data_IF_039076605446
#
_entry.id   IF_039076605446
#
_cell.length_a   1.000
_cell.length_b   1.000
_cell.length_c   1.000
_cell.angle_alpha   90.00
_cell.angle_beta   90.00
_cell.angle_gamma   90.00
#
_symmetry.space_group_name_H-M   'P 1'
#
loop_
_entity.id
_entity.type
_entity.pdbx_description
1 polymer ?
#
# COMPACT_ATOMS: atom_id res chain seq x y z
N UNK A 1 36.34 4.43 23.29
CA UNK A 1 35.21 3.25 22.82
C UNK A 1 33.98 3.88 23.74
N UNK A 2 32.90 3.20 23.37
CA UNK A 2 31.44 3.84 23.53
C UNK A 2 31.17 2.60 24.65
N UNK A 3 30.80 3.10 25.79
CA UNK A 3 30.95 1.53 27.21
C UNK A 3 29.27 1.45 27.14
N UNK A 4 29.24 0.23 26.82
CA UNK A 4 27.82 -0.08 26.86
C UNK A 4 27.37 -0.22 28.26
N UNK A 5 26.23 0.50 28.75
CA UNK A 5 25.57 -0.13 29.96
C UNK A 5 23.80 -0.16 29.85
N UNK A 6 23.14 -0.50 29.26
CA UNK A 6 22.36 -0.80 28.86
C UNK A 6 21.95 -2.21 28.69
N UNK A 7 21.55 -3.04 29.59
CA UNK A 7 21.22 -4.78 29.44
C UNK A 7 19.93 -4.89 28.48
N UNK A 8 19.52 -5.63 27.74
CA UNK A 8 18.39 -6.29 27.12
C UNK A 8 18.18 -7.48 27.28
N UNK A 9 17.19 -8.13 27.66
CA UNK A 9 16.54 -9.16 27.79
C UNK A 9 15.58 -9.74 26.60
N UNK A 10 15.43 -10.74 25.76
CA UNK A 10 14.96 -11.07 24.62
C UNK A 10 14.30 -12.25 24.80
N UNK A 11 13.35 -12.68 24.78
CA UNK A 11 12.76 -14.26 24.32
C UNK A 11 12.80 -14.41 23.31
N UNK A 12 12.93 -15.07 22.88
CA UNK A 12 12.85 -15.79 21.58
C UNK A 12 12.14 -17.47 21.13
N UNK A 13 11.07 -17.92 20.44
CA UNK A 13 10.86 -19.06 20.06
C UNK A 13 11.85 -19.43 19.52
N UNK A 14 11.90 -20.75 18.77
CA UNK A 14 12.85 -21.85 18.46
C UNK A 14 13.45 -21.47 16.62
N UNK A 15 12.52 -20.92 16.17
CA UNK A 15 12.59 -20.50 14.92
C UNK A 15 13.31 -19.29 14.62
N UNK A 16 13.17 -17.95 15.97
CA UNK A 16 13.62 -16.94 15.79
C UNK A 16 15.69 -17.20 16.27
N UNK A 17 15.22 -18.11 17.70
CA UNK A 17 16.27 -18.52 17.38
C UNK A 17 17.92 -18.73 16.75
N UNK A 18 17.43 -19.72 16.09
CA UNK A 18 17.83 -20.28 14.83
C UNK A 18 18.08 -19.91 13.42
N UNK A 19 17.39 -18.80 13.70
CA UNK A 19 17.79 -17.50 12.63
C UNK A 19 18.85 -16.36 13.25
N UNK A 20 18.62 -16.22 14.18
CA UNK A 20 19.96 -15.55 14.58
C UNK A 20 21.24 -16.22 15.07
N UNK A 21 20.86 -17.75 15.20
CA UNK A 21 22.40 -18.40 14.90
C UNK A 21 22.61 -18.69 13.48
N UNK A 22 22.00 -18.73 12.54
CA UNK A 22 22.56 -18.75 11.54
C UNK A 22 22.77 -17.56 10.80
N UNK A 23 22.52 -16.12 11.77
CA UNK A 23 23.08 -14.90 10.92
C UNK A 23 24.97 -14.87 11.92
N UNK A 24 24.69 -15.35 12.92
CA UNK A 24 25.91 -14.59 13.60
C UNK A 24 27.13 -16.16 12.77
N UNK A 25 26.55 -17.08 12.62
CA UNK A 25 27.13 -18.41 11.97
C UNK A 25 28.17 -17.93 10.28
N UNK A 26 26.96 -17.26 9.49
CA UNK A 26 27.63 -16.63 8.36
C UNK A 26 28.26 -15.14 8.05
N UNK A 27 27.78 -14.71 9.54
CA UNK A 27 28.87 -13.16 9.36
C UNK A 27 29.92 -13.41 10.22
N UNK A 28 29.71 -14.36 10.81
CA UNK A 28 31.37 -15.02 12.37
C UNK A 28 31.06 -13.53 12.93
N UNK A 29 30.08 -13.12 13.34
CA UNK A 29 30.09 -12.01 14.30
C UNK A 29 29.00 -12.65 15.54
N UNK A 30 29.60 -11.85 17.02
CA UNK A 30 28.91 -12.18 17.97
C UNK A 30 27.12 -12.06 18.03
N UNK A 31 26.56 -12.86 18.88
CA UNK A 31 25.32 -12.40 18.80
C UNK A 31 24.95 -11.11 19.43
N UNK A 32 25.39 -10.25 20.01
CA UNK A 32 25.24 -8.76 20.23
C UNK A 32 25.50 -8.07 18.95
N UNK A 33 26.41 -8.04 18.23
CA UNK A 33 27.12 -7.57 17.03
C UNK A 33 25.76 -7.69 16.26
N UNK A 34 25.82 -9.21 15.86
CA UNK A 34 24.51 -9.36 15.23
C UNK A 34 22.89 -8.20 15.16
N UNK A 35 23.14 -8.62 16.37
CA UNK A 35 21.26 -7.71 17.10
C UNK A 35 21.74 -6.51 16.74
N UNK A 36 22.64 -5.64 17.42
CA UNK A 36 22.85 -4.51 17.33
C UNK A 36 23.10 -3.77 15.61
N UNK A 37 23.38 -4.55 14.84
CA UNK A 37 23.45 -4.38 13.09
C UNK A 37 22.15 -4.28 12.82
N UNK A 38 21.55 -5.24 13.18
CA UNK A 38 20.12 -5.04 12.39
C UNK A 38 19.20 -4.69 12.72
N UNK A 39 19.45 -3.45 14.51
CA UNK A 39 18.98 -2.72 14.91
C UNK A 39 19.05 -1.16 14.24
N UNK A 40 20.53 -1.03 13.55
CA UNK A 40 21.02 -0.14 12.94
C UNK A 40 20.08 -0.07 11.51
N UNK A 41 20.14 -1.18 10.58
CA UNK A 41 19.81 -0.96 9.79
C UNK A 41 18.29 -1.03 9.48
N UNK A 42 17.26 -1.58 10.43
CA UNK A 42 15.99 -1.95 10.99
C UNK A 42 15.34 -0.88 10.32
N UNK A 43 14.49 -0.70 9.32
CA UNK A 43 13.30 0.18 9.12
C UNK A 43 12.06 -0.18 9.90
N UNK A 44 11.31 1.05 10.74
CA UNK A 44 10.31 0.22 11.61
C UNK A 44 9.21 1.20 10.45
N UNK A 45 8.31 0.21 10.35
CA UNK A 45 6.75 0.88 10.06
C UNK A 45 5.96 1.44 10.91
N UNK A 46 6.00 2.92 11.16
CA UNK A 46 5.27 3.46 12.10
C UNK A 46 3.68 3.76 12.01
N UNK A 47 2.90 3.50 13.63
CA UNK A 47 1.79 3.42 13.46
C UNK A 47 1.06 4.66 12.29
N UNK A 48 1.43 5.66 12.21
CA UNK A 48 1.02 6.92 11.15
C UNK A 48 1.34 6.07 9.94
N UNK A 49 2.10 5.73 9.46
CA UNK A 49 2.08 4.84 7.95
C UNK A 49 1.53 3.77 7.48
N UNK A 50 1.01 2.98 8.70
CA UNK A 50 0.00 2.17 8.68
C UNK A 50 -1.10 2.67 8.57
N UNK A 51 -1.62 3.67 9.06
CA UNK A 51 -2.94 4.26 9.33
C UNK A 51 -2.76 4.44 7.91
N UNK A 52 -1.92 5.05 7.35
CA UNK A 52 -1.86 6.24 6.18
C UNK A 52 -1.87 4.79 4.94
N UNK A 53 -1.21 3.75 4.84
CA UNK A 53 -1.59 2.72 4.01
C UNK A 53 -3.50 2.02 3.93
N UNK A 54 -3.58 2.13 5.35
CA UNK A 54 -4.99 1.61 4.94
C UNK A 54 -5.82 2.19 4.61
N UNK A 55 -6.01 3.98 4.83
CA UNK A 55 -6.74 4.50 4.28
C UNK A 55 -6.39 4.56 2.62
N UNK A 56 -5.16 4.44 2.11
CA UNK A 56 -5.00 4.28 0.81
C UNK A 56 -5.75 3.06 0.19
N UNK A 57 -5.25 2.11 1.11
CA UNK A 57 -6.10 0.95 0.47
C UNK A 57 -7.53 0.95 0.16
N UNK A 58 -8.20 1.69 1.56
CA UNK A 58 -9.86 2.26 1.51
C UNK A 58 -10.01 2.72 0.15
N UNK A 59 -9.37 3.74 -0.29
CA UNK A 59 -9.63 4.61 -1.40
C UNK A 59 -9.65 3.75 -2.49
N UNK A 60 -8.29 3.11 -2.81
CA UNK A 60 -8.24 2.60 -3.61
C UNK A 60 -9.76 1.11 -3.64
N UNK A 61 -9.97 0.39 -3.27
CA UNK A 61 -11.10 -0.32 -3.02
C UNK A 61 -12.75 0.71 -3.33
N UNK A 62 -12.78 1.62 -2.95
CA UNK A 62 -13.74 2.43 -3.25
C UNK A 62 -13.92 2.83 -5.41
N UNK A 63 -11.92 3.34 -5.39
CA UNK A 63 -12.54 3.20 -7.36
C UNK A 63 -12.42 2.58 -7.81
N UNK A 64 -11.94 0.92 -7.47
CA UNK A 64 -12.34 -0.55 -7.90
C UNK A 64 -14.06 -0.72 -8.05
N UNK A 65 -14.80 -0.21 -6.90
CA UNK A 65 -16.58 -0.75 -6.98
C UNK A 65 -16.80 0.64 -7.76
N UNK A 66 -16.31 1.79 -8.16
CA UNK A 66 -17.18 2.84 -8.79
C UNK A 66 -16.24 2.01 -10.45
N UNK A 67 -15.14 1.45 -10.41
CA UNK A 67 -15.16 1.07 -12.20
C UNK A 67 -15.87 -0.03 -12.09
N UNK A 68 -16.70 -1.12 -10.90
CA UNK A 68 -17.37 -1.68 -11.71
C UNK A 68 -18.70 -1.07 -11.98
N UNK A 69 -19.01 -0.66 -11.33
CA UNK A 69 -20.61 0.34 -11.18
C UNK A 69 -20.27 0.67 -12.80
N UNK A 70 -19.20 1.48 -13.46
CA UNK A 70 -19.17 2.30 -14.59
C UNK A 70 -19.08 0.86 -15.87
N UNK A 71 -18.23 -0.43 -15.47
CA UNK A 71 -18.57 -1.61 -16.89
C UNK A 71 -19.51 -2.24 -16.60
N UNK A 72 -20.28 -1.93 -15.32
CA UNK A 72 -21.70 -2.66 -14.78
C UNK A 72 -22.37 -1.87 -16.30
N UNK A 73 -22.98 -0.32 -16.01
CA UNK A 73 -23.61 0.45 -16.70
C UNK A 73 -22.94 0.29 -18.41
N UNK A 74 -22.30 0.29 -18.58
CA UNK A 74 -22.05 0.16 -20.19
C UNK A 74 -22.08 -1.17 -20.75
N UNK A 75 -21.85 -2.25 -19.90
CA UNK A 75 -22.12 -3.46 -20.08
C UNK A 75 -23.81 -3.61 -20.67
N UNK A 76 -25.09 -3.00 -19.73
CA UNK A 76 -26.45 -2.60 -19.95
C UNK A 76 -26.62 -2.08 -21.14
N UNK A 77 -26.04 -0.60 -21.25
CA UNK A 77 -26.21 0.24 -22.63
C UNK A 77 -26.19 -0.87 -23.96
N UNK A 78 -24.98 -1.83 -23.93
CA UNK A 78 -24.55 -2.60 -24.92
C UNK A 78 -25.80 -3.47 -24.94
N UNK A 79 -25.85 -4.33 -24.08
CA UNK A 79 -26.81 -5.22 -24.26
C UNK A 79 -28.20 -4.63 -24.81
N UNK A 80 -28.95 -3.37 -24.39
CA UNK A 80 -29.98 -3.04 -25.00
C UNK A 80 -29.88 -2.51 -26.19
N UNK A 81 -28.46 -1.91 -26.55
CA UNK A 81 -27.82 -1.46 -28.22
C UNK A 81 -28.43 -3.02 -28.81
N UNK A 82 -27.68 -3.82 -28.32
CA UNK A 82 -27.71 -5.19 -29.41
C UNK A 82 -29.15 -5.97 -29.73
N UNK A 83 -30.37 -5.94 -28.38
CA UNK A 83 -31.30 -6.18 -28.41
C UNK A 83 -32.35 -5.55 -29.04
N UNK A 84 -32.08 -4.55 -28.89
CA UNK A 84 -33.20 -3.60 -29.34
C UNK A 84 -32.96 -2.42 -30.65
N UNK A 85 -31.43 -2.34 -30.89
CA UNK A 85 -31.49 -1.64 -32.10
C UNK A 85 -30.97 0.05 -31.58
N UNK A 86 -31.23 0.40 -30.09
CA UNK A 86 -31.22 1.61 -29.64
C UNK A 86 -30.37 2.31 -29.01
N UNK A 87 -29.93 2.96 -29.34
CA UNK A 87 -28.46 3.86 -29.09
C UNK A 87 -28.94 4.56 -27.86
N UNK A 88 -28.45 4.72 -26.36
CA UNK A 88 -28.36 5.19 -25.20
C UNK A 88 -28.97 7.04 -25.68
N UNK A 89 -29.50 7.43 -24.75
CA UNK A 89 -29.90 8.62 -24.38
C UNK A 89 -28.59 9.85 -24.58
N UNK A 90 -28.75 10.79 -25.05
CA UNK A 90 -28.00 11.50 -24.75
C UNK A 90 -27.78 12.06 -23.12
N UNK A 91 -29.10 11.95 -22.50
CA UNK A 91 -29.34 12.32 -20.97
C UNK A 91 -28.29 11.17 -20.69
N UNK A 92 -28.06 9.97 -20.47
CA UNK A 92 -27.36 8.51 -20.04
C UNK A 92 -26.17 8.09 -20.45
N UNK A 93 -25.60 8.91 -21.52
CA UNK A 93 -24.01 9.52 -22.40
C UNK A 93 -23.46 10.10 -21.50
N UNK A 94 -24.31 11.48 -21.30
CA UNK A 94 -23.94 12.72 -20.58
C UNK A 94 -23.56 12.18 -18.80
N UNK A 95 -24.84 11.24 -18.24
CA UNK A 95 -24.36 10.78 -16.61
C UNK A 95 -23.30 9.99 -16.48
N UNK A 96 -23.23 9.28 -17.52
CA UNK A 96 -21.89 8.23 -17.68
C UNK A 96 -20.24 9.22 -17.90
N UNK A 97 -20.39 9.92 -18.66
CA UNK A 97 -19.20 10.86 -18.91
C UNK A 97 -18.77 11.28 -17.66
N UNK A 98 -20.05 11.97 -16.85
CA UNK A 98 -19.99 12.59 -15.58
C UNK A 98 -19.28 11.82 -14.86
N UNK A 99 -20.13 10.06 -14.77
CA UNK A 99 -19.20 9.69 -13.96
C UNK A 99 -17.58 9.47 -13.86
N UNK A 100 -17.34 8.95 -15.16
CA UNK A 100 -16.09 8.63 -15.76
C UNK A 100 -15.01 9.91 -15.51
N UNK A 101 -15.63 11.14 -15.71
CA UNK A 101 -14.73 12.46 -14.57
C UNK A 101 -14.29 12.69 -13.61
N UNK A 102 -15.51 12.12 -12.73
CA UNK A 102 -15.61 12.16 -11.35
C UNK A 102 -14.55 10.74 -11.12
N UNK A 103 -14.21 9.71 -11.97
CA UNK A 103 -13.95 8.72 -10.97
C UNK A 103 -12.31 8.84 -11.69
N UNK A 104 -11.59 9.46 -12.64
CA UNK A 104 -10.84 10.28 -13.11
C UNK A 104 -9.81 11.10 -12.20
N UNK A 105 -10.84 12.10 -11.70
CA UNK A 105 -10.39 13.09 -10.92
C UNK A 105 -9.97 12.61 -9.18
N UNK A 106 -11.16 11.60 -9.04
CA UNK A 106 -10.56 10.98 -7.71
C UNK A 106 -9.24 10.10 -8.01
N UNK A 107 -9.19 9.40 -9.07
CA UNK A 107 -8.29 8.60 -9.27
C UNK A 107 -6.98 9.05 -9.23
N UNK A 108 -6.85 10.59 -9.56
CA UNK A 108 -5.64 10.89 -10.34
C UNK A 108 -5.26 11.90 -8.38
N UNK A 109 -6.01 12.18 -7.40
CA UNK A 109 -5.94 12.61 -6.57
C UNK A 109 -5.01 11.65 -5.61
N UNK A 110 -5.70 10.38 -5.78
CA UNK A 110 -5.25 8.80 -4.56
C UNK A 110 -3.86 9.10 -5.26
N UNK A 111 -3.37 9.04 -6.76
CA UNK A 111 -2.18 8.91 -7.48
C UNK A 111 -1.43 9.82 -6.30
N UNK A 112 -1.58 11.04 -6.51
CA UNK A 112 -1.00 12.16 -5.73
C UNK A 112 -0.61 11.62 -4.73
N UNK A 113 -1.83 11.35 -3.73
CA UNK A 113 -1.59 10.76 -1.96
C UNK A 113 -0.33 9.85 -1.83
N UNK A 114 -0.39 8.94 -3.22
CA UNK A 114 0.44 7.50 -3.26
C UNK A 114 1.69 8.59 -3.20
N UNK A 115 1.89 8.70 -4.26
CA UNK A 115 3.39 9.94 -4.65
C UNK A 115 3.87 10.42 -3.31
N UNK A 116 3.27 11.29 -2.64
CA UNK A 116 3.37 12.08 -1.52
C UNK A 116 3.97 10.95 -0.35
N UNK A 117 3.28 10.24 -0.18
CA UNK A 117 3.36 9.04 0.98
C UNK A 117 5.22 8.27 0.62
N UNK A 118 5.05 7.65 -0.53
CA UNK A 118 6.82 7.48 -1.10
C UNK A 118 7.95 8.50 -1.18
N UNK A 119 7.67 9.61 -1.72
CA UNK A 119 8.46 10.65 -1.27
C UNK A 119 8.49 10.92 0.53
N UNK A 120 7.73 10.75 1.13
CA UNK A 120 7.76 10.94 2.82
C UNK A 120 8.80 9.93 3.16
N UNK A 121 8.41 8.91 2.64
CA UNK A 121 9.54 7.77 2.94
C UNK A 121 11.00 7.67 3.00
N UNK A 122 11.35 8.43 1.21
CA UNK A 122 12.52 8.54 1.04
C UNK A 122 13.46 8.85 1.71
N UNK A 123 12.64 10.18 2.02
CA UNK A 123 13.18 11.42 2.80
C UNK A 123 13.69 11.02 4.14
N UNK A 124 12.44 10.25 4.80
CA UNK A 124 12.90 9.65 6.17
C UNK A 124 14.36 8.65 6.37
N UNK A 125 14.37 8.34 5.16
CA UNK A 125 15.39 6.77 5.07
C UNK A 125 17.10 7.42 4.77
N UNK A 126 16.83 8.48 4.21
CA UNK A 126 18.06 9.34 4.62
C UNK A 126 18.67 10.13 5.62
#
# INVERSE_FOLDING_TARGET
MRKRTHQIKIWMNDEEYNLLLDKMQRSGQTRQNVMISALKEATITTEEEISELMRNNSLIADLQKQLRGMATNINQMAHIANATGQIASTSELGKMNSQISDFRREGDTIWQLIRQSISQRKHMQQ
#
